data_IF_749045285425
#
_entry.id   IF_749045285425
#
_cell.length_a   1.000
_cell.length_b   1.000
_cell.length_c   1.000
_cell.angle_alpha   90.00
_cell.angle_beta   90.00
_cell.angle_gamma   90.00
#
_symmetry.space_group_name_H-M   'P 1'
#
loop_
_entity.id
_entity.type
_entity.pdbx_description
1 polymer ?
2 non-polymer ?
3 non-polymer ?
4 water ?
#
# COMPACT_ATOMS: atom_id res chain seq x y z
N UNK A 3 -1.43 45.43 -9.59
CA UNK A 3 -2.74 44.75 -9.84
C UNK A 3 -2.54 43.60 -10.81
N UNK A 4 -1.58 43.75 -11.71
CA UNK A 4 -1.01 42.60 -12.35
C UNK A 4 -0.08 42.02 -11.27
N UNK A 5 0.92 42.77 -10.82
CA UNK A 5 1.83 42.19 -9.82
C UNK A 5 1.08 41.59 -8.61
N UNK A 6 0.06 42.31 -8.15
CA UNK A 6 -0.73 41.92 -6.98
C UNK A 6 -1.41 40.57 -7.23
N UNK A 7 -2.03 40.39 -8.40
CA UNK A 7 -2.73 39.13 -8.72
C UNK A 7 -1.73 37.97 -8.82
N UNK A 8 -0.61 38.25 -9.49
CA UNK A 8 0.47 37.28 -9.67
C UNK A 8 1.00 36.80 -8.33
N UNK A 9 1.23 37.73 -7.41
CA UNK A 9 1.68 37.36 -6.08
C UNK A 9 0.69 36.49 -5.28
N UNK A 10 -0.58 36.82 -5.43
CA UNK A 10 -1.60 36.05 -4.82
C UNK A 10 -1.64 34.65 -5.43
N UNK A 11 -1.58 34.60 -6.76
CA UNK A 11 -1.47 33.33 -7.44
C UNK A 11 -0.24 32.52 -7.01
N UNK A 12 0.88 33.21 -6.80
CA UNK A 12 2.09 32.48 -6.41
C UNK A 12 1.90 31.84 -5.01
N UNK A 13 1.33 32.58 -4.06
CA UNK A 13 0.96 32.04 -2.76
C UNK A 13 0.00 30.84 -2.84
N UNK A 14 -0.95 30.90 -3.75
CA UNK A 14 -1.83 29.75 -3.93
C UNK A 14 -1.15 28.55 -4.55
N UNK A 15 -0.26 28.76 -5.53
CA UNK A 15 0.53 27.63 -6.00
C UNK A 15 1.38 27.02 -4.91
N UNK A 16 2.04 27.86 -4.09
CA UNK A 16 2.86 27.37 -2.95
C UNK A 16 2.04 26.51 -2.02
N UNK A 17 0.83 26.98 -1.72
CA UNK A 17 -0.07 26.21 -0.85
C UNK A 17 -0.46 24.87 -1.51
N UNK A 18 -0.67 24.88 -2.82
CA UNK A 18 -0.99 23.64 -3.54
C UNK A 18 0.21 22.70 -3.58
N UNK A 19 1.38 23.27 -3.76
CA UNK A 19 2.59 22.47 -3.69
C UNK A 19 2.75 21.78 -2.31
N UNK A 20 2.53 22.54 -1.22
CA UNK A 20 2.63 21.93 0.13
C UNK A 20 1.61 20.79 0.34
N UNK A 21 0.38 21.02 -0.09
CA UNK A 21 -0.68 20.01 -0.01
C UNK A 21 -0.36 18.75 -0.86
N UNK A 22 0.15 18.92 -2.08
CA UNK A 22 0.64 17.75 -2.88
C UNK A 22 1.83 16.98 -2.26
N UNK A 23 2.71 17.72 -1.61
CA UNK A 23 3.80 17.07 -0.90
C UNK A 23 3.30 16.27 0.30
N UNK A 24 2.38 16.83 1.08
CA UNK A 24 1.73 16.06 2.15
C UNK A 24 1.02 14.80 1.64
N UNK A 25 0.35 14.93 0.50
CA UNK A 25 -0.28 13.76 -0.13
C UNK A 25 0.74 12.69 -0.54
N UNK A 26 1.82 13.10 -1.18
CA UNK A 26 2.87 12.17 -1.50
C UNK A 26 3.42 11.47 -0.24
N UNK A 27 3.70 12.28 0.79
CA UNK A 27 4.24 11.77 2.03
C UNK A 27 3.30 10.70 2.63
N UNK A 28 1.97 10.96 2.62
CA UNK A 28 0.95 9.98 3.02
C UNK A 28 0.98 8.73 2.17
N UNK A 29 1.04 8.85 0.83
CA UNK A 29 1.15 7.64 0.00
C UNK A 29 2.38 6.79 0.29
N UNK A 30 3.54 7.42 0.43
CA UNK A 30 4.74 6.66 0.78
C UNK A 30 4.56 6.00 2.10
N UNK A 31 3.95 6.67 3.06
CA UNK A 31 3.69 5.99 4.32
C UNK A 31 2.87 4.70 4.18
N UNK A 32 1.76 4.80 3.45
CA UNK A 32 0.86 3.67 3.23
C UNK A 32 1.54 2.60 2.40
N UNK A 33 2.42 3.00 1.49
CA UNK A 33 3.14 1.99 0.68
C UNK A 33 4.06 1.10 1.55
N UNK A 34 4.74 1.75 2.47
CA UNK A 34 5.69 1.09 3.37
C UNK A 34 4.94 0.19 4.33
N UNK A 35 3.83 0.67 4.89
CA UNK A 35 2.90 -0.24 5.58
C UNK A 35 2.40 -1.47 4.85
N UNK A 36 1.96 -1.31 3.60
CA UNK A 36 1.52 -2.48 2.80
C UNK A 36 2.63 -3.45 2.46
N UNK A 37 3.84 -2.94 2.23
CA UNK A 37 4.99 -3.81 2.06
C UNK A 37 5.20 -4.65 3.31
N UNK A 38 5.13 -4.03 4.46
CA UNK A 38 5.20 -4.78 5.69
C UNK A 38 4.05 -5.76 5.93
N UNK A 39 2.84 -5.30 5.68
CA UNK A 39 1.66 -6.19 5.73
C UNK A 39 1.89 -7.44 4.83
N UNK A 40 2.38 -7.21 3.62
CA UNK A 40 2.52 -8.26 2.63
C UNK A 40 3.55 -9.28 3.11
N UNK A 41 4.66 -8.79 3.68
CA UNK A 41 5.65 -9.70 4.28
C UNK A 41 5.11 -10.42 5.51
N UNK A 42 4.36 -9.73 6.38
CA UNK A 42 3.79 -10.43 7.50
C UNK A 42 2.87 -11.55 7.04
N UNK A 43 1.95 -11.23 6.14
CA UNK A 43 1.04 -12.24 5.62
C UNK A 43 1.77 -13.42 4.96
N UNK A 44 2.79 -13.20 4.15
CA UNK A 44 3.49 -14.31 3.56
C UNK A 44 4.12 -15.18 4.62
N UNK A 45 4.77 -14.56 5.60
CA UNK A 45 5.39 -15.34 6.67
C UNK A 45 4.30 -16.07 7.51
N UNK A 46 3.15 -15.41 7.77
CA UNK A 46 2.06 -16.11 8.44
C UNK A 46 1.54 -17.30 7.63
N UNK A 47 1.35 -17.12 6.32
CA UNK A 47 0.84 -18.16 5.47
C UNK A 47 1.83 -19.30 5.34
N UNK A 48 3.11 -18.98 5.37
CA UNK A 48 4.13 -20.04 5.28
C UNK A 48 4.00 -20.87 6.56
N UNK A 49 3.87 -20.25 7.71
CA UNK A 49 3.77 -21.06 8.90
C UNK A 49 2.56 -21.97 8.89
N UNK A 50 1.46 -21.47 8.36
CA UNK A 50 0.24 -22.28 8.29
C UNK A 50 0.39 -23.48 7.32
N UNK A 51 0.93 -23.23 6.14
CA UNK A 51 1.17 -24.34 5.21
C UNK A 51 2.09 -25.37 5.75
N UNK A 52 3.11 -24.98 6.50
CA UNK A 52 3.93 -25.99 7.20
C UNK A 52 3.13 -26.84 8.24
N UNK A 53 2.30 -26.21 9.08
CA UNK A 53 1.51 -26.98 10.01
C UNK A 53 0.57 -27.92 9.26
N UNK A 54 -0.03 -27.48 8.15
CA UNK A 54 -0.92 -28.32 7.34
C UNK A 54 -0.22 -29.55 6.72
N UNK A 55 0.96 -29.33 6.17
CA UNK A 55 1.76 -30.39 5.60
C UNK A 55 2.07 -31.41 6.64
N UNK A 56 2.43 -30.93 7.84
CA UNK A 56 2.64 -31.82 9.00
C UNK A 56 1.39 -32.62 9.30
N UNK A 57 0.25 -31.96 9.42
CA UNK A 57 -1.01 -32.75 9.62
C UNK A 57 -1.35 -33.69 8.48
N UNK A 58 -1.29 -33.23 7.24
CA UNK A 58 -1.46 -34.12 6.13
C UNK A 58 -0.68 -35.41 6.26
N UNK A 59 0.57 -35.35 6.71
CA UNK A 59 1.40 -36.59 6.76
C UNK A 59 0.94 -37.47 7.87
N UNK A 60 0.65 -36.88 9.03
CA UNK A 60 0.03 -37.65 10.14
C UNK A 60 -1.17 -38.47 9.67
N UNK A 61 -2.09 -37.81 8.98
CA UNK A 61 -3.34 -38.41 8.50
C UNK A 61 -3.11 -39.28 7.25
N UNK A 62 -1.89 -39.30 6.70
CA UNK A 62 -1.68 -40.11 5.49
C UNK A 62 -1.70 -41.60 5.89
N UNK A 63 -1.22 -41.87 7.10
CA UNK A 63 -1.38 -43.16 7.79
C UNK A 63 -2.77 -43.81 7.63
N UNK A 64 -3.81 -43.15 8.15
CA UNK A 64 -5.18 -43.67 8.04
C UNK A 64 -6.20 -42.59 7.63
N UNK B 3 12.55 42.75 -13.86
CA UNK B 3 12.58 42.36 -12.43
C UNK B 3 11.21 41.90 -11.88
N UNK B 4 10.55 42.67 -11.02
CA UNK B 4 9.40 42.10 -10.25
C UNK B 4 8.34 41.34 -11.07
N UNK B 5 7.81 42.01 -12.07
CA UNK B 5 6.78 41.38 -12.88
C UNK B 5 7.34 40.20 -13.70
N UNK B 6 8.51 40.36 -14.32
CA UNK B 6 9.10 39.17 -14.97
C UNK B 6 9.44 38.06 -13.95
N UNK B 7 9.87 38.41 -12.75
CA UNK B 7 10.17 37.35 -11.78
C UNK B 7 8.93 36.57 -11.39
N UNK B 8 7.85 37.29 -11.10
CA UNK B 8 6.59 36.64 -10.72
C UNK B 8 6.08 35.67 -11.75
N UNK B 9 5.99 36.13 -13.00
CA UNK B 9 5.61 35.30 -14.11
C UNK B 9 6.50 34.09 -14.24
N UNK B 10 7.81 34.26 -14.14
CA UNK B 10 8.69 33.09 -14.24
C UNK B 10 8.44 32.10 -13.07
N UNK B 11 8.37 32.62 -11.85
CA UNK B 11 8.19 31.78 -10.68
C UNK B 11 6.84 31.07 -10.77
N UNK B 12 5.80 31.72 -11.26
CA UNK B 12 4.54 31.01 -11.50
C UNK B 12 4.60 29.81 -12.47
N UNK B 13 5.21 30.04 -13.62
CA UNK B 13 5.40 28.95 -14.60
C UNK B 13 6.17 27.84 -13.90
N UNK B 14 7.23 28.22 -13.20
CA UNK B 14 8.01 27.20 -12.46
C UNK B 14 7.19 26.38 -11.41
N UNK B 15 6.38 27.05 -10.58
CA UNK B 15 5.55 26.32 -9.60
C UNK B 15 4.51 25.48 -10.29
N UNK B 16 4.01 25.91 -11.43
CA UNK B 16 3.06 25.06 -12.10
C UNK B 16 3.72 23.81 -12.64
N UNK B 17 4.97 23.96 -13.06
CA UNK B 17 5.81 22.85 -13.48
C UNK B 17 5.96 21.85 -12.35
N UNK B 18 6.26 22.38 -11.17
CA UNK B 18 6.42 21.54 -10.00
C UNK B 18 5.12 20.81 -9.58
N UNK B 19 3.97 21.44 -9.72
CA UNK B 19 2.74 20.73 -9.49
C UNK B 19 2.57 19.57 -10.42
N UNK B 20 2.85 19.77 -11.70
CA UNK B 20 2.60 18.73 -12.66
C UNK B 20 3.45 17.50 -12.24
N UNK B 21 4.72 17.76 -11.93
CA UNK B 21 5.60 16.69 -11.48
C UNK B 21 5.13 16.04 -10.15
N UNK B 22 4.66 16.82 -9.18
CA UNK B 22 4.23 16.20 -7.93
C UNK B 22 2.99 15.32 -8.14
N UNK B 23 2.12 15.73 -9.04
CA UNK B 23 0.95 14.92 -9.34
C UNK B 23 1.36 13.60 -9.97
N UNK B 24 2.34 13.63 -10.89
CA UNK B 24 2.74 12.40 -11.57
C UNK B 24 3.37 11.47 -10.59
N UNK B 25 4.14 12.03 -9.66
CA UNK B 25 4.76 11.24 -8.61
C UNK B 25 3.74 10.57 -7.70
N UNK B 26 2.77 11.35 -7.23
CA UNK B 26 1.69 10.74 -6.46
C UNK B 26 0.90 9.69 -7.25
N UNK B 27 0.72 9.87 -8.56
CA UNK B 27 0.03 8.88 -9.33
C UNK B 27 0.84 7.59 -9.42
N UNK B 28 2.17 7.71 -9.47
CA UNK B 28 3.06 6.54 -9.48
C UNK B 28 3.02 5.74 -8.18
N UNK B 29 3.02 6.43 -7.05
CA UNK B 29 2.74 5.83 -5.72
C UNK B 29 1.38 5.15 -5.69
N UNK B 30 0.32 5.79 -6.22
CA UNK B 30 -0.99 5.12 -6.21
C UNK B 30 -1.05 3.84 -7.00
N UNK B 31 -0.41 3.80 -8.14
CA UNK B 31 -0.38 2.60 -8.93
C UNK B 31 0.31 1.46 -8.15
N UNK B 32 1.41 1.71 -7.44
CA UNK B 32 2.08 0.64 -6.70
C UNK B 32 1.22 0.19 -5.51
N UNK B 33 0.69 1.16 -4.75
CA UNK B 33 -0.30 0.92 -3.69
C UNK B 33 -1.54 0.11 -4.09
N UNK B 34 -2.22 0.48 -5.16
CA UNK B 34 -3.23 -0.40 -5.73
C UNK B 34 -2.75 -1.84 -5.90
N UNK B 35 -1.55 -2.04 -6.42
CA UNK B 35 -0.99 -3.40 -6.56
C UNK B 35 -0.82 -4.12 -5.24
N UNK B 36 -0.28 -3.41 -4.24
CA UNK B 36 -0.16 -3.94 -2.88
C UNK B 36 -1.46 -4.17 -2.11
N UNK B 37 -2.48 -3.33 -2.30
CA UNK B 37 -3.84 -3.64 -1.80
C UNK B 37 -4.36 -4.96 -2.42
N UNK B 38 -4.19 -5.16 -3.73
CA UNK B 38 -4.66 -6.38 -4.36
C UNK B 38 -3.91 -7.59 -3.85
N UNK B 39 -2.61 -7.47 -3.72
CA UNK B 39 -1.80 -8.58 -3.17
C UNK B 39 -2.24 -8.97 -1.76
N UNK B 40 -2.40 -7.97 -0.89
CA UNK B 40 -2.76 -8.18 0.50
C UNK B 40 -4.12 -8.82 0.66
N UNK B 41 -5.05 -8.40 -0.17
CA UNK B 41 -6.38 -8.99 -0.21
C UNK B 41 -6.30 -10.48 -0.61
N UNK B 42 -5.53 -10.82 -1.63
CA UNK B 42 -5.38 -12.22 -1.96
C UNK B 42 -4.69 -13.01 -0.80
N UNK B 43 -3.65 -12.47 -0.18
CA UNK B 43 -3.04 -13.17 0.96
C UNK B 43 -3.99 -13.31 2.15
N UNK B 44 -4.87 -12.33 2.40
CA UNK B 44 -5.88 -12.44 3.48
C UNK B 44 -6.82 -13.54 3.15
N UNK B 45 -7.23 -13.64 1.88
CA UNK B 45 -8.21 -14.68 1.50
C UNK B 45 -7.51 -16.02 1.69
N UNK B 46 -6.24 -16.08 1.29
CA UNK B 46 -5.49 -17.38 1.46
C UNK B 46 -5.31 -17.75 2.96
N UNK B 47 -4.97 -16.77 3.78
CA UNK B 47 -4.78 -16.96 5.19
C UNK B 47 -6.04 -17.59 5.81
N UNK B 48 -7.20 -17.04 5.45
CA UNK B 48 -8.47 -17.54 5.95
C UNK B 48 -8.67 -18.98 5.51
N UNK B 49 -8.45 -19.29 4.25
CA UNK B 49 -8.62 -20.70 3.84
C UNK B 49 -7.67 -21.67 4.56
N UNK B 50 -6.42 -21.27 4.72
CA UNK B 50 -5.50 -22.07 5.53
C UNK B 50 -5.86 -22.28 7.02
N UNK B 51 -6.30 -21.23 7.71
CA UNK B 51 -6.90 -21.39 9.03
C UNK B 51 -8.05 -22.40 9.13
N UNK B 52 -8.98 -22.34 8.19
CA UNK B 52 -10.07 -23.30 8.17
C UNK B 52 -9.54 -24.70 7.88
N UNK B 53 -8.61 -24.84 6.95
CA UNK B 53 -8.08 -26.16 6.62
C UNK B 53 -7.36 -26.79 7.82
N UNK B 54 -6.62 -25.98 8.57
CA UNK B 54 -5.87 -26.45 9.74
C UNK B 54 -6.84 -26.97 10.77
N UNK B 55 -7.88 -26.20 11.03
CA UNK B 55 -8.88 -26.69 11.95
C UNK B 55 -9.54 -27.96 11.45
N UNK B 56 -9.96 -27.97 10.19
CA UNK B 56 -10.49 -29.18 9.56
C UNK B 56 -9.61 -30.40 9.84
N UNK B 57 -8.31 -30.26 9.59
CA UNK B 57 -7.34 -31.36 9.70
C UNK B 57 -7.12 -31.74 11.14
N UNK B 58 -6.95 -30.76 12.03
CA UNK B 58 -6.83 -31.09 13.46
C UNK B 58 -7.97 -31.97 13.95
N UNK B 59 -9.20 -31.63 13.55
CA UNK B 59 -10.43 -32.38 13.92
C UNK B 59 -10.43 -33.82 13.39
N UNK B 60 -10.22 -33.98 12.09
CA UNK B 60 -9.99 -35.32 11.52
C UNK B 60 -8.98 -36.13 12.33
N UNK B 61 -7.87 -35.49 12.69
CA UNK B 61 -6.80 -36.15 13.44
C UNK B 61 -7.32 -36.53 14.82
N UNK B 62 -8.01 -35.59 15.48
CA UNK B 62 -8.58 -35.84 16.80
C UNK B 62 -9.59 -36.98 16.68
N UNK B 63 -10.36 -36.97 15.60
CA UNK B 63 -11.35 -37.99 15.36
C UNK B 63 -10.71 -39.29 14.86
N UNK B 64 -9.38 -39.33 14.91
CA UNK B 64 -8.61 -40.51 14.51
C UNK B 64 -7.57 -40.81 15.60
N UNK B 65 -7.16 -39.76 16.31
CA UNK B 65 -6.44 -39.90 17.58
C UNK B 65 -7.40 -40.51 18.60
N UNK B 66 -8.64 -40.72 18.18
CA UNK B 66 -9.67 -41.33 19.01
C UNK B 66 -10.59 -42.22 18.17
N UNK B 67 -10.12 -43.41 17.80
CA UNK B 67 -10.90 -44.35 16.96
C UNK B 67 -10.64 -45.83 17.30
X LIG C 1 8.95 -1.72 6.01
X LIG D 1 7.84 -0.98 8.47
X LIG E 1 -2.14 31.55 2.79
X LIG F 1 -10.78 -10.87 0.55
#
# INVERSE_FOLDING_TARGET
>A
AVQQNKELNFKLREKQNEIFELKKIAETLRSKLEKYVDITKKLEDQNLNLQIKISDLEKKLSDANSTFKEMRFP
>B
AVQQNKELNFKLREKQNEIFELKKIAETLRSKLEKYVDITKKLEDQNLNLQIKISDLEKKLSDANSTFKEMRFP
>C hetero
1 CO CO
>D hetero
1 CO CO
>E hetero
1 CL CL
>F hetero
1 CO CO
#
